data_IF_615101224788
#
_entry.id   IF_615101224788
#
_cell.length_a   1.000
_cell.length_b   1.000
_cell.length_c   1.000
_cell.angle_alpha   90.00
_cell.angle_beta   90.00
_cell.angle_gamma   90.00
#
_symmetry.space_group_name_H-M   'P 1'
#
loop_
_entity.id
_entity.type
_entity.pdbx_description
1 polymer ?
#
# COMPACT_ATOMS: atom_id res chain seq x y z
N UNK A 1 -9.60 -8.22 -9.29
CA UNK A 1 -9.78 -8.24 -8.37
C UNK A 1 -9.40 -6.88 -7.60
N UNK A 2 -9.89 -6.23 -7.44
CA UNK A 2 -8.97 -4.47 -6.91
C UNK A 2 -10.02 -4.47 -5.64
N UNK A 3 -8.90 -4.00 -4.67
CA UNK A 3 -9.06 -3.78 -3.57
C UNK A 3 -8.56 -2.48 -3.11
N UNK A 4 -9.35 -1.33 -2.01
CA UNK A 4 -8.71 -0.52 -1.58
C UNK A 4 -9.09 -0.71 -0.09
N UNK A 5 -7.85 0.67 0.05
CA UNK A 5 -8.05 0.85 1.83
C UNK A 5 -7.51 1.99 1.94
N UNK A 6 -8.02 2.09 3.20
CA UNK A 6 -7.62 3.87 3.97
C UNK A 6 -6.74 3.60 5.24
N UNK A 7 -5.92 4.76 5.45
CA UNK A 7 -5.22 4.89 6.73
C UNK A 7 -5.12 6.14 6.57
N UNK A 8 -4.97 6.20 8.50
CA UNK A 8 -4.69 7.44 9.12
C UNK A 8 -3.90 7.82 9.75
N UNK A 9 -2.56 6.91 9.47
CA UNK A 9 -1.55 7.38 10.56
C UNK A 9 -0.35 7.72 9.35
N UNK A 10 0.37 8.56 9.29
CA UNK A 10 1.87 8.52 8.70
C UNK A 10 3.01 7.03 8.68
N UNK A 11 3.50 6.91 7.82
CA UNK A 11 4.40 5.41 7.36
C UNK A 11 5.23 5.95 7.68
N UNK A 12 6.17 4.67 7.90
CA UNK A 12 7.57 5.00 7.32
C UNK A 12 7.78 4.36 6.11
N UNK A 13 8.11 5.17 5.31
CA UNK A 13 9.15 4.73 3.67
C UNK A 13 9.31 3.12 3.56
N UNK A 14 10.47 2.76 4.39
CA UNK A 14 10.99 1.33 4.35
C UNK A 14 10.21 0.54 4.79
N UNK A 15 9.62 0.67 5.77
CA UNK A 15 7.81 -0.25 5.98
C UNK A 15 7.23 -0.52 4.56
N UNK A 16 6.06 1.07 4.29
CA UNK A 16 5.81 1.00 3.07
C UNK A 16 6.37 0.02 2.06
N UNK A 17 7.41 0.20 1.74
CA UNK A 17 8.27 -0.24 0.28
C UNK A 17 8.40 -2.12 0.57
N UNK A 18 8.76 -2.17 1.69
CA UNK A 18 9.21 -3.49 2.39
C UNK A 18 7.82 -4.50 2.05
N UNK A 19 6.36 -3.96 2.68
CA UNK A 19 5.25 -4.29 2.44
C UNK A 19 5.40 -4.32 1.11
N UNK A 20 5.25 -3.47 0.10
CA UNK A 20 4.68 -3.30 -1.20
C UNK A 20 5.67 -4.18 -2.21
N UNK A 21 6.72 -4.36 -1.76
CA UNK A 21 7.77 -5.68 -2.61
C UNK A 21 7.28 -7.24 -2.37
N UNK A 22 7.07 -7.22 -0.91
CA UNK A 22 6.21 -8.35 -0.48
C UNK A 22 5.01 -9.62 -0.84
N UNK A 23 4.61 -8.31 -1.49
CA UNK A 23 3.21 -8.56 -2.15
C UNK A 23 3.35 -8.37 -3.81
N UNK A 24 4.44 -7.44 -4.45
CA UNK A 24 4.42 -7.08 -5.74
C UNK A 24 4.25 -8.04 -6.83
N UNK A 25 4.73 -9.10 -6.40
CA UNK A 25 4.14 -10.47 -7.48
C UNK A 25 3.14 -10.97 -8.11
N UNK A 26 2.21 -10.87 -6.57
CA UNK A 26 1.05 -11.28 -7.02
C UNK A 26 0.05 -9.97 -7.48
N UNK A 27 0.56 -8.78 -7.60
CA UNK A 27 0.04 -7.98 -7.92
C UNK A 27 0.30 -7.15 -9.40
N UNK A 28 -0.60 -6.89 -10.02
CA UNK A 28 -0.91 -6.07 -11.51
C UNK A 28 -0.28 -4.77 -10.78
N UNK A 29 -0.42 -3.77 -10.18
CA UNK A 29 -0.11 -2.27 -9.97
C UNK A 29 -0.93 -2.36 -8.20
N UNK A 30 -0.32 -1.54 -7.92
CA UNK A 30 -0.79 -0.78 -6.66
C UNK A 30 -0.23 1.07 -6.89
N UNK A 31 -1.53 1.73 -6.51
CA UNK A 31 -0.79 2.93 -6.23
C UNK A 31 -2.10 3.50 -5.56
N UNK A 32 -1.78 5.01 -4.98
CA UNK A 32 -2.16 5.67 -3.81
C UNK A 32 -1.42 6.60 -3.63
N UNK A 33 -1.70 7.19 -2.19
CA UNK A 33 -1.14 8.16 -0.93
C UNK A 33 -1.14 8.09 0.01
N UNK A 34 0.54 8.30 0.24
CA UNK A 34 0.37 7.81 1.91
C UNK A 34 1.14 9.53 2.51
N UNK A 35 0.99 9.50 3.79
CA UNK A 35 1.65 10.76 4.58
C UNK A 35 2.90 9.62 4.91
N UNK A 36 4.00 10.17 4.66
CA UNK A 36 5.44 9.20 4.89
C UNK A 36 6.11 10.29 5.85
N UNK A 37 6.56 9.34 6.77
CA UNK A 37 7.03 9.91 8.12
C UNK A 37 8.36 10.71 7.78
N UNK A 38 8.64 12.06 8.33
CA UNK A 38 9.85 12.88 7.51
C UNK A 38 9.80 13.56 6.16
N UNK A 39 8.93 13.01 5.30
CA UNK A 39 8.87 13.71 4.06
C UNK A 39 7.30 13.95 3.84
N UNK A 40 6.11 13.79 4.31
CA UNK A 40 4.74 14.44 4.35
C UNK A 40 4.40 14.07 3.08
N UNK A 41 3.28 14.49 2.15
CA UNK A 41 2.13 13.49 1.45
C UNK A 41 3.17 13.18 0.10
N UNK A 42 3.37 12.08 -0.22
CA UNK A 42 3.81 11.20 -1.48
C UNK A 42 2.64 10.28 -2.27
N UNK A 43 2.61 10.56 -3.53
CA UNK A 43 2.05 9.37 -4.48
C UNK A 43 2.80 8.24 -4.17
N UNK A 44 2.11 7.18 -3.76
CA UNK A 44 2.93 5.87 -4.08
C UNK A 44 2.44 5.19 -5.24
N UNK A 45 3.15 4.42 -6.33
CA UNK A 45 3.09 3.84 -7.59
C UNK A 45 3.79 2.62 -7.24
N UNK A 46 3.48 0.79 -7.72
CA UNK A 46 3.64 0.28 -7.60
C UNK A 46 3.37 -0.37 -8.61
N UNK A 47 4.57 -0.93 -9.77
CA UNK A 47 4.61 -1.59 -11.19
C UNK A 47 5.86 -2.65 -11.48
N UNK A 48 5.62 -3.87 -11.24
CA UNK A 48 5.92 -5.17 -11.20
C UNK A 48 6.47 -4.74 -9.62
N UNK A 49 8.43 -5.22 -9.86
CA UNK A 49 8.99 -4.59 -8.36
C UNK A 49 9.49 -3.09 -8.13
N UNK A 50 9.34 -2.37 -8.97
CA UNK A 50 9.68 -0.51 -8.44
C UNK A 50 8.42 -0.26 -7.96
N UNK A 51 9.16 0.64 -6.96
CA UNK A 51 8.09 1.24 -5.60
C UNK A 51 8.47 2.66 -6.38
N UNK A 52 7.64 3.66 -6.57
CA UNK A 52 7.84 4.96 -7.05
C UNK A 52 7.51 6.17 -5.98
N UNK A 53 8.09 6.69 -5.74
CA UNK A 53 7.43 7.90 -4.46
C UNK A 53 7.29 9.19 -5.35
N UNK A 54 6.35 10.08 -5.30
CA UNK A 54 6.59 11.54 -5.51
C UNK A 54 5.91 12.41 -5.01
N UNK A 55 6.23 13.70 -4.20
CA UNK A 55 5.51 14.15 -3.97
C UNK A 55 4.13 14.84 -4.08
N UNK A 56 3.36 15.11 -3.39
CA UNK A 56 2.14 15.13 -3.52
C UNK A 56 1.06 16.35 -2.79
N UNK A 57 -0.09 16.56 -2.91
CA UNK A 57 -0.92 18.04 -2.12
C UNK A 57 -1.38 16.93 -0.65
N UNK A 58 -1.30 17.55 0.26
CA UNK A 58 -2.10 16.53 1.16
C UNK A 58 -2.99 16.16 1.23
N UNK A 59 -3.71 14.80 1.99
CA UNK A 59 -4.99 14.05 1.63
C UNK A 59 -5.36 14.41 3.61
N UNK A 60 -6.33 14.26 3.26
CA UNK A 60 -7.52 13.77 4.70
C UNK A 60 -7.11 12.41 4.99
N UNK A 61 -6.89 11.32 4.23
CA UNK A 61 -6.32 9.94 4.58
C UNK A 61 -5.83 9.26 3.79
N UNK A 62 -4.72 8.18 4.25
CA UNK A 62 -3.94 7.69 2.95
C UNK A 62 -4.96 6.92 2.62
N UNK A 63 -5.01 6.32 1.15
CA UNK A 63 -5.57 5.84 0.33
C UNK A 63 -5.03 4.44 -0.35
N UNK A 64 -5.04 3.45 -0.75
CA UNK A 64 -4.40 2.92 -1.63
C UNK A 64 -5.38 1.59 -1.94
N UNK A 65 -4.96 1.84 -3.49
CA UNK A 65 -5.97 0.93 -4.77
C UNK A 65 -4.63 -0.68 -5.02
N UNK A 66 -5.01 -1.78 -5.02
CA UNK A 66 -4.35 -3.08 -5.28
C UNK A 66 -5.22 -3.53 -6.46
N UNK A 67 -4.40 -3.53 -7.42
CA UNK A 67 -5.10 -4.55 -8.47
C UNK A 67 -4.34 -6.42 -8.37
N UNK A 68 -5.17 -7.33 -8.26
CA UNK A 68 -4.28 -8.36 -8.32
C UNK A 68 -4.46 -9.17 -9.48
N UNK A 69 -3.02 -9.67 -9.38
CA UNK A 69 -2.77 -10.89 -10.57
C UNK A 69 -3.86 -12.44 -10.08
N UNK A 70 -4.34 -12.46 -9.13
CA UNK A 70 -4.45 -14.01 -8.60
C UNK A 70 -6.34 -13.56 -8.24
N UNK A 71 -6.58 -12.88 -8.53
CA UNK A 71 -7.70 -12.75 -8.10
C UNK A 71 -8.21 -12.58 -6.67
N UNK A 72 -9.21 -12.70 -6.07
CA UNK A 72 -9.66 -12.38 -4.27
C UNK A 72 -8.21 -13.64 -3.58
N UNK A 73 -7.83 -14.29 -4.09
CA UNK A 73 -6.65 -14.77 -3.46
C UNK A 73 -6.05 -13.95 -2.95
N UNK A 74 -5.49 -12.90 -3.12
CA UNK A 74 -4.76 -11.87 -2.73
C UNK A 74 -5.30 -11.54 -1.35
N UNK A 75 -6.17 -11.68 -1.14
CA UNK A 75 -6.74 -10.89 0.36
C UNK A 75 -5.70 -11.52 1.61
N UNK A 76 -5.48 -12.82 1.34
CA UNK A 76 -4.66 -13.48 2.55
C UNK A 76 -3.02 -13.00 2.49
N UNK A 77 -2.60 -12.88 1.75
CA UNK A 77 -1.10 -12.68 1.57
C UNK A 77 -0.72 -11.30 1.42
N UNK A 78 -1.87 -10.02 0.99
CA UNK A 78 -1.97 -9.21 1.42
C UNK A 78 -2.32 -8.08 2.60
N UNK A 79 -3.23 -9.15 3.47
CA UNK A 79 -3.42 -8.88 4.27
C UNK A 79 -2.23 -9.48 5.60
N UNK A 80 -1.58 -10.53 5.34
CA UNK A 80 -0.74 -11.06 6.29
C UNK A 80 -0.27 -10.32 5.93
N UNK A 81 1.10 -9.94 5.15
CA UNK A 81 1.44 -8.93 4.90
C UNK A 81 1.68 -7.52 5.29
N UNK A 82 0.84 -6.68 5.59
CA UNK A 82 0.40 -6.04 6.11
C UNK A 82 0.31 -6.35 8.06
N UNK A 83 -0.10 -7.09 8.37
CA UNK A 83 -0.26 -6.94 9.51
C UNK A 83 1.22 -7.66 9.77
N UNK A 84 2.09 -8.33 9.59
CA UNK A 84 3.72 -8.18 9.44
C UNK A 84 4.50 -7.13 9.66
N UNK A 85 4.28 -6.24 8.73
CA UNK A 85 4.86 -5.15 8.63
C UNK A 85 4.44 -3.94 9.21
N UNK A 86 3.01 -3.72 9.69
CA UNK A 86 2.75 -2.69 10.62
C UNK A 86 2.02 -2.94 11.50
N UNK A 87 1.66 -4.11 12.06
CA UNK A 87 1.66 -4.33 13.48
C UNK A 87 0.08 -4.72 13.94
N UNK A 88 -0.79 -4.42 12.98
CA UNK A 88 -1.85 -4.12 12.78
C UNK A 88 -2.77 -4.75 12.18
N UNK A 89 -4.39 -4.98 12.17
CA UNK A 89 -4.41 -5.78 10.72
C UNK A 89 -5.33 -4.39 9.70
N UNK A 90 -5.25 -5.26 8.26
CA UNK A 90 -5.21 -4.06 7.32
C UNK A 90 -6.61 -3.58 7.47
N UNK A 91 -6.31 -2.20 6.96
CA UNK A 91 -7.67 -1.43 7.19
C UNK A 91 -8.40 -1.46 5.66
N UNK A 92 -8.95 -2.50 5.36
CA UNK A 92 -9.92 -2.45 3.66
C UNK A 92 -11.27 -1.95 3.80
N UNK A 93 -11.41 -1.27 3.25
CA UNK A 93 -12.50 -1.06 2.45
C UNK A 93 -12.93 -2.11 1.77
N UNK A 94 -14.92 -1.96 2.18
CA UNK A 94 -15.29 -2.82 1.21
C UNK A 94 -15.86 -1.91 0.38
#
# INVERSE_FOLDING_TARGET
KTLFMNYDKPVEEQTLCAFLLDVADSLLRAKGFFEIAGKGWQQVDLVGRRVDLKPCEPKEKAEMVFISKIGPAIIRPLTAAWQQHFGEPMPLKN
#
